data_IF_404624138283
#
_entry.id   IF_404624138283
#
_cell.length_a   1.000
_cell.length_b   1.000
_cell.length_c   1.000
_cell.angle_alpha   90.00
_cell.angle_beta   90.00
_cell.angle_gamma   90.00
#
_symmetry.space_group_name_H-M   'P 1'
#
loop_
_entity.id
_entity.type
_entity.pdbx_description
1 polymer ?
#
# COMPACT_ATOMS: atom_id res chain seq x y z
N UNK A 1 -26.20 11.79 -8.69
CA UNK A 1 -24.88 12.83 -9.08
C UNK A 1 -24.72 13.11 -7.67
N UNK A 2 -24.47 12.33 -6.64
CA UNK A 2 -24.11 12.88 -5.06
C UNK A 2 -22.38 12.18 -4.64
N UNK A 3 -21.98 11.64 -4.70
CA UNK A 3 -21.05 10.83 -4.72
C UNK A 3 -19.38 11.30 -4.17
N UNK A 4 -18.82 12.06 -4.81
CA UNK A 4 -18.23 13.23 -5.48
C UNK A 4 -17.98 14.66 -4.11
N UNK A 5 -18.74 14.98 -3.67
CA UNK A 5 -19.22 16.07 -2.24
C UNK A 5 -18.61 15.50 -1.00
N UNK A 6 -18.90 14.15 -0.70
CA UNK A 6 -18.79 13.79 0.84
C UNK A 6 -16.88 13.38 0.51
N UNK A 7 -16.55 13.28 -0.25
CA UNK A 7 -15.12 12.51 -0.19
C UNK A 7 -14.18 13.65 0.41
N UNK A 8 -14.49 14.91 0.32
CA UNK A 8 -13.38 15.69 1.15
C UNK A 8 -13.56 16.12 2.47
N UNK A 9 -14.93 15.97 2.93
CA UNK A 9 -15.04 15.74 4.52
C UNK A 9 -13.75 14.97 5.45
N UNK A 10 -13.50 13.93 4.67
CA UNK A 10 -12.62 12.69 5.41
C UNK A 10 -11.38 13.03 4.81
N UNK A 11 -10.62 13.57 4.15
CA UNK A 11 -9.45 14.50 4.38
C UNK A 11 -9.37 15.02 5.34
N UNK A 12 -10.41 16.05 6.07
CA UNK A 12 -10.47 17.60 7.08
C UNK A 12 -10.50 16.81 8.25
N UNK A 13 -9.08 17.55 9.16
CA UNK A 13 -8.94 16.86 10.47
C UNK A 13 -9.46 18.26 11.22
N UNK A 14 -10.97 17.94 11.70
CA UNK A 14 -11.62 18.68 12.85
C UNK A 14 -11.43 18.69 14.25
N UNK A 15 -10.88 19.47 14.49
CA UNK A 15 -10.47 19.63 16.13
C UNK A 15 -11.44 19.06 17.46
N UNK A 16 -12.62 18.81 17.28
CA UNK A 16 -13.30 17.87 17.92
C UNK A 16 -13.29 16.17 17.24
N UNK A 17 -12.77 15.70 16.24
CA UNK A 17 -12.57 14.64 15.77
C UNK A 17 -11.54 13.98 16.92
N UNK A 18 -12.12 12.78 17.20
CA UNK A 18 -10.98 11.49 17.83
C UNK A 18 -10.69 10.98 17.07
N UNK A 19 -10.25 11.27 15.43
CA UNK A 19 -9.86 10.52 14.50
C UNK A 19 -9.09 11.46 13.60
N UNK A 20 -8.30 11.15 13.29
CA UNK A 20 -7.15 12.09 12.08
C UNK A 20 -6.33 11.56 11.25
N UNK A 21 -6.95 12.27 9.72
CA UNK A 21 -6.76 11.98 8.61
C UNK A 21 -4.68 12.37 8.62
N UNK A 22 -4.53 11.05 7.88
CA UNK A 22 -3.11 10.80 8.36
C UNK A 22 -2.52 10.90 6.57
N UNK A 23 -3.39 10.23 6.24
CA UNK A 23 -2.17 10.27 4.36
C UNK A 23 -3.26 9.08 3.40
N UNK A 24 -3.00 9.45 2.39
CA UNK A 24 -3.55 8.30 0.77
C UNK A 24 -2.39 7.53 0.69
N UNK A 25 -2.77 6.37 -0.12
CA UNK A 25 -1.52 6.02 -0.84
C UNK A 25 -2.12 5.75 -2.40
N UNK A 26 -1.28 5.17 -3.26
CA UNK A 26 -1.89 5.56 -4.76
C UNK A 26 -3.13 4.64 -5.02
N UNK A 27 -3.56 3.59 -4.09
CA UNK A 27 -4.79 2.58 -4.16
C UNK A 27 -5.98 3.63 -4.07
N UNK A 28 -5.55 4.87 -3.53
CA UNK A 28 -7.04 5.63 -2.87
C UNK A 28 -7.51 5.13 -1.75
N UNK A 29 -6.61 4.39 -0.72
CA UNK A 29 -6.98 3.94 0.66
C UNK A 29 -6.42 5.16 1.58
N UNK A 30 -7.31 5.80 2.38
CA UNK A 30 -7.26 6.00 3.51
C UNK A 30 -6.89 6.12 5.08
N UNK A 31 -5.38 6.55 5.34
CA UNK A 31 -5.26 5.71 6.75
C UNK A 31 -5.63 7.32 7.63
N UNK A 32 -5.64 6.66 8.68
CA UNK A 32 -6.25 7.54 10.21
C UNK A 32 -5.41 7.43 11.57
N UNK A 33 -5.30 8.24 12.26
CA UNK A 33 -5.26 7.75 13.65
C UNK A 33 -6.52 8.09 14.88
N UNK A 34 -6.59 7.24 14.85
CA UNK A 34 -7.72 7.34 16.28
C UNK A 34 -7.27 7.63 17.77
N UNK A 35 -7.73 8.36 18.57
CA UNK A 35 -7.24 8.51 19.63
C UNK A 35 -8.51 7.91 20.61
N UNK A 36 -8.12 7.67 21.79
CA UNK A 36 -8.54 7.12 22.90
C UNK A 36 -7.89 7.50 23.99
N UNK A 37 -8.67 8.29 25.47
CA UNK A 37 -8.20 8.94 26.36
C UNK A 37 -6.94 7.49 26.96
N UNK A 38 -6.01 7.84 27.42
CA UNK A 38 -5.40 6.96 28.06
C UNK A 38 -4.09 5.94 27.72
N UNK A 39 -4.45 5.59 26.00
CA UNK A 39 -3.71 4.75 25.59
C UNK A 39 -3.00 5.12 24.01
N UNK A 40 -2.10 4.27 23.49
CA UNK A 40 -2.20 4.48 21.81
C UNK A 40 -2.43 4.69 21.49
N UNK A 41 -2.88 5.89 20.35
CA UNK A 41 -3.61 5.59 19.23
C UNK A 41 -4.05 4.60 18.49
N UNK A 42 -4.63 4.05 18.08
CA UNK A 42 -4.95 3.30 17.41
C UNK A 42 -4.72 3.93 15.62
N UNK A 43 -3.82 2.87 14.54
CA UNK A 43 -3.91 3.28 12.95
C UNK A 43 -5.08 2.14 12.48
N UNK A 44 -5.97 3.22 11.66
CA UNK A 44 -7.16 2.71 10.50
C UNK A 44 -6.33 2.94 9.42
N UNK A 45 -7.23 1.97 8.47
CA UNK A 45 -7.21 1.93 7.04
C UNK A 45 -8.75 2.12 6.57
N UNK A 46 -9.36 3.44 5.40
CA UNK A 46 -10.43 3.29 5.20
C UNK A 46 -9.77 2.84 3.72
N UNK A 47 -10.44 1.35 3.04
CA UNK A 47 -10.14 1.29 1.60
C UNK A 47 -11.40 1.78 0.65
N UNK A 48 -10.53 1.69 -0.57
CA UNK A 48 -11.29 2.33 -1.50
C UNK A 48 -12.53 1.74 -1.77
N UNK A 49 -13.81 2.22 -1.94
CA UNK A 49 -14.86 1.82 -1.95
C UNK A 49 -15.24 1.03 -3.72
N UNK A 50 -14.11 0.80 -4.83
CA UNK A 50 -14.09 0.23 -5.73
C UNK A 50 -13.34 -1.33 -5.39
N UNK A 51 -13.06 -1.01 -4.28
CA UNK A 51 -12.68 -2.77 -3.83
C UNK A 51 -13.79 -3.59 -3.16
N UNK A 52 -14.58 -4.54 -3.76
CA UNK A 52 -15.85 -5.55 -3.38
C UNK A 52 -15.25 -5.84 -1.69
N UNK A 53 -16.38 -5.94 -0.77
CA UNK A 53 -15.81 -5.82 1.04
C UNK A 53 -15.71 -7.30 1.60
N UNK A 54 -15.03 -8.16 0.41
CA UNK A 54 -14.88 -9.62 0.28
C UNK A 54 -12.97 -9.19 0.55
N UNK A 55 -12.25 -8.37 -0.32
CA UNK A 55 -11.33 -8.02 -0.88
C UNK A 55 -10.16 -7.24 0.11
N UNK A 56 -11.01 -7.83 1.81
CA UNK A 56 -9.76 -6.67 2.36
C UNK A 56 -8.70 -7.26 2.90
N UNK A 57 -7.83 -7.46 2.30
CA UNK A 57 -6.66 -8.20 2.05
C UNK A 57 -5.39 -7.05 2.46
N UNK A 58 -4.66 -7.45 3.68
CA UNK A 58 -3.52 -6.39 4.54
C UNK A 58 -2.39 -6.62 3.72
N UNK A 59 -2.27 -7.38 2.78
CA UNK A 59 -0.97 -8.14 1.92
C UNK A 59 -1.07 -7.19 0.56
N UNK A 60 -2.54 -6.42 0.19
CA UNK A 60 -2.54 -5.59 -0.85
C UNK A 60 -2.16 -4.18 -0.75
N UNK A 61 -1.96 -3.46 0.82
CA UNK A 61 -1.84 -2.82 1.09
C UNK A 61 0.05 -2.24 0.91
N UNK A 62 0.07 -1.00 0.80
CA UNK A 62 1.86 -0.36 0.30
C UNK A 62 2.28 -1.30 1.73
N UNK A 63 3.83 -1.61 1.70
CA UNK A 63 4.08 -1.75 2.72
C UNK A 63 5.06 -0.78 3.67
N UNK A 64 5.57 0.11 3.35
CA UNK A 64 5.33 1.42 3.80
C UNK A 64 4.10 1.80 5.29
N UNK A 65 3.02 1.46 3.99
CA UNK A 65 1.71 1.79 5.14
C UNK A 65 1.13 0.65 5.99
N UNK A 66 2.02 -0.25 5.76
CA UNK A 66 1.55 -1.81 6.19
C UNK A 66 2.38 -1.74 7.75
N UNK A 67 3.87 -1.27 7.93
CA UNK A 67 4.45 -1.35 8.75
C UNK A 67 4.20 -0.19 9.56
N UNK A 68 3.46 1.40 8.85
CA UNK A 68 2.96 2.24 9.91
C UNK A 68 1.89 1.51 10.61
N UNK A 69 0.99 0.95 10.11
CA UNK A 69 -0.16 0.42 10.16
C UNK A 69 0.07 -0.52 11.67
N UNK A 70 1.15 -1.11 11.45
CA UNK A 70 1.83 -2.14 12.60
C UNK A 70 2.63 -1.80 13.57
N UNK A 71 2.49 -0.48 13.76
CA UNK A 71 3.73 0.37 14.89
C UNK A 71 5.01 -0.23 14.83
N UNK A 72 5.43 -0.81 13.25
CA UNK A 72 6.71 -1.19 13.55
C UNK A 72 7.38 0.26 13.02
N UNK A 73 6.71 0.96 12.38
CA UNK A 73 7.54 2.25 12.13
C UNK A 73 6.42 3.87 12.93
N UNK A 74 7.06 4.62 13.17
CA UNK A 74 6.27 5.41 14.02
C UNK A 74 5.68 6.60 12.99
N UNK A 75 6.71 7.20 12.16
CA UNK A 75 5.56 8.24 11.32
C UNK A 75 4.99 7.60 10.50
N UNK A 76 4.15 8.46 9.52
CA UNK A 76 3.93 7.66 8.43
C UNK A 76 4.61 7.69 6.79
N UNK A 77 4.55 7.05 5.72
CA UNK A 77 5.51 7.49 4.84
C UNK A 77 5.03 8.65 4.09
N UNK A 78 5.79 9.03 3.66
CA UNK A 78 6.04 10.15 2.57
C UNK A 78 5.22 9.59 1.10
N UNK A 79 5.18 10.75 0.62
CA UNK A 79 4.68 10.68 -0.63
C UNK A 79 5.40 10.06 -1.66
N UNK A 80 6.72 10.73 -1.46
CA UNK A 80 8.15 10.28 -2.36
C UNK A 80 9.22 9.16 -2.00
N UNK A 81 8.41 8.65 -0.44
CA UNK A 81 9.29 7.57 -0.32
C UNK A 81 8.15 6.44 -1.26
N UNK A 82 6.89 6.61 -1.30
CA UNK A 82 6.02 5.74 -1.81
C UNK A 82 6.00 6.07 -3.58
N UNK A 83 6.56 6.87 -3.96
CA UNK A 83 6.89 6.78 -5.37
C UNK A 83 8.25 6.19 -5.62
N UNK A 84 9.38 5.96 -4.73
CA UNK A 84 10.66 5.54 -4.84
C UNK A 84 10.14 4.22 -5.39
N UNK A 85 9.48 3.13 -3.93
CA UNK A 85 9.28 2.37 -4.24
C UNK A 85 8.41 1.78 -5.18
N UNK A 86 7.52 2.59 -5.84
CA UNK A 86 6.58 1.69 -6.80
C UNK A 86 8.09 1.84 -8.53
N UNK A 87 8.93 3.31 -8.82
CA UNK A 87 10.27 2.78 -9.39
C UNK A 87 10.52 1.58 -9.29
N UNK A 88 11.16 1.30 -7.93
CA UNK A 88 11.45 0.17 -7.12
C UNK A 88 11.20 -1.49 -7.70
N UNK A 89 9.89 -1.39 -7.37
CA UNK A 89 9.43 -2.62 -8.00
C UNK A 89 9.21 -2.68 -9.16
N UNK A 90 8.93 -1.61 -10.12
CA UNK A 90 9.18 -1.70 -12.05
C UNK A 90 10.34 -2.11 -12.16
N UNK A 91 11.76 -1.57 -12.03
CA UNK A 91 12.58 -1.76 -12.03
C UNK A 91 12.81 -3.47 -11.74
N UNK A 92 12.50 -3.90 -10.72
CA UNK A 92 12.95 -5.16 -10.36
C UNK A 92 12.17 -6.67 -10.92
N UNK A 93 10.94 -5.95 -11.49
CA UNK A 93 10.48 -6.93 -12.13
C UNK A 93 10.63 -7.11 -13.55
N UNK A 94 11.83 -6.03 -14.00
CA UNK A 94 11.75 -6.39 -15.11
C UNK A 94 13.12 -7.06 -15.24
N UNK A 95 14.13 -7.03 -14.07
CA UNK A 95 15.16 -7.39 -13.86
C UNK A 95 14.72 -8.88 -13.59
N UNK A 96 13.62 -9.46 -13.07
CA UNK A 96 13.49 -10.91 -12.67
C UNK A 96 13.20 -11.44 -14.10
N UNK A 97 12.09 -10.43 -14.89
CA UNK A 97 11.78 -11.09 -16.34
C UNK A 97 12.91 -11.80 -17.07
N UNK A 98 13.91 -10.96 -16.78
CA UNK A 98 15.48 -11.20 -17.56
C UNK A 98 16.03 -12.22 -17.31
N UNK A 99 15.96 -12.41 -16.10
CA UNK A 99 16.66 -13.52 -15.39
C UNK A 99 15.93 -14.79 -15.72
N UNK A 100 14.59 -15.06 -15.58
CA UNK A 100 13.67 -15.79 -15.80
C UNK A 100 13.68 -16.60 -17.82
N UNK A 101 13.69 -15.49 -18.42
CA UNK A 101 14.34 -15.94 -19.24
C UNK A 101 15.39 -16.61 -20.14
N UNK A 102 16.44 -16.13 -18.69
CA UNK A 102 18.15 -16.70 -19.08
C UNK A 102 17.50 -18.35 -18.40
N UNK A 103 17.15 -17.98 -17.64
CA UNK A 103 17.21 -19.52 -16.93
C UNK A 103 16.11 -20.54 -17.92
N UNK A 104 15.20 -20.36 -18.61
CA UNK A 104 14.16 -20.95 -19.31
C UNK A 104 14.91 -21.18 -20.60
N UNK A 105 15.97 -20.23 -21.06
CA UNK A 105 16.94 -20.49 -22.13
C UNK A 105 18.30 -21.57 -21.53
N UNK A 106 19.05 -21.64 -20.75
CA UNK A 106 19.45 -22.52 -19.91
C UNK A 106 19.27 -24.15 -19.72
N UNK A 107 18.09 -23.98 -19.60
CA UNK A 107 17.13 -25.36 -18.89
C UNK A 107 16.85 -25.90 -20.44
N UNK A 108 16.39 -25.09 -21.84
CA UNK A 108 16.06 -25.55 -22.90
C UNK A 108 17.19 -26.12 -23.83
N UNK A 109 18.24 -25.43 -23.78
CA UNK A 109 19.89 -25.97 -24.02
C UNK A 109 20.42 -27.07 -23.08
N UNK A 110 20.45 -27.36 -21.80
CA UNK A 110 20.41 -28.40 -20.81
C UNK A 110 19.69 -30.09 -21.73
N UNK A 111 18.11 -29.80 -21.94
CA UNK A 111 17.51 -30.59 -22.24
C UNK A 111 17.90 -30.92 -23.88
N UNK A 112 18.15 -30.27 -24.32
CA UNK A 112 19.01 -30.71 -25.71
C UNK A 112 20.15 -31.66 -25.80
N UNK A 113 20.59 -31.28 -25.02
CA UNK A 113 22.24 -32.25 -25.02
C UNK A 113 22.36 -33.41 -24.27
N UNK A 114 21.34 -33.30 -22.84
CA UNK A 114 20.63 -34.82 -22.23
C UNK A 114 19.69 -35.58 -23.34
N UNK A 115 19.26 -35.06 -24.30
CA UNK A 115 18.00 -36.04 -25.25
C UNK A 115 19.42 -36.21 -26.34
#
# INVERSE_FOLDING_TARGET
MIKNFFKSFEKTNFPWSKTRYIGSDYNGNLYFEKYRAGTRPRRIVKYNESKVSFQYDALKLPIQWQSWLRHTRPEPPTEKEIQDDLIRIENLREKVKAIEFREQKDREEYKKLAG
#
